data_IF_205124529470
#
_entry.id   IF_205124529470
#
_cell.length_a   1.000
_cell.length_b   1.000
_cell.length_c   1.000
_cell.angle_alpha   90.00
_cell.angle_beta   90.00
_cell.angle_gamma   90.00
#
_symmetry.space_group_name_H-M   'P 1'
#
loop_
_entity.id
_entity.type
_entity.pdbx_description
1 polymer ?
#
# COMPACT_ATOMS: atom_id res chain seq x y z
N UNK A 1 2.45 17.69 7.36
CA UNK A 1 1.98 17.21 5.62
C UNK A 1 2.63 16.11 5.39
N UNK A 2 1.66 14.91 5.05
CA UNK A 2 2.31 13.98 4.25
C UNK A 2 2.73 14.34 2.74
N UNK A 3 3.94 13.61 2.77
CA UNK A 3 4.32 13.69 1.09
C UNK A 3 3.87 12.90 -0.14
N UNK A 4 3.57 11.97 0.10
CA UNK A 4 2.63 10.72 -1.12
C UNK A 4 1.19 10.68 -0.63
N UNK A 5 0.59 10.20 0.59
CA UNK A 5 -1.01 10.41 0.68
C UNK A 5 -1.82 11.34 0.41
N UNK A 6 -2.95 11.06 0.22
CA UNK A 6 -4.13 11.86 -0.42
C UNK A 6 -4.73 12.97 1.11
N UNK A 7 -4.12 14.40 1.40
CA UNK A 7 -4.96 14.87 2.31
C UNK A 7 -5.39 16.26 1.75
N UNK A 8 -6.16 17.15 2.34
CA UNK A 8 -6.67 18.44 2.24
C UNK A 8 -5.99 19.37 1.84
N UNK A 9 -4.54 19.27 2.16
CA UNK A 9 -3.54 20.03 1.39
C UNK A 9 -2.52 19.47 -0.04
N UNK A 10 -2.80 17.99 -0.04
CA UNK A 10 -2.47 17.95 -1.27
C UNK A 10 -3.07 16.42 -2.03
N UNK A 11 -4.14 17.13 -2.68
CA UNK A 11 -5.27 16.66 -3.28
C UNK A 11 -4.86 15.63 -4.32
N UNK A 12 -3.67 15.55 -4.75
CA UNK A 12 -3.50 14.94 -5.57
C UNK A 12 -2.30 13.65 -5.48
N UNK A 13 -2.78 13.63 -4.02
CA UNK A 13 -1.78 12.20 -3.59
C UNK A 13 -2.36 10.88 -3.96
N UNK A 14 -1.82 9.77 -3.50
CA UNK A 14 -2.49 8.38 -3.59
C UNK A 14 -3.11 8.33 -2.64
N UNK A 15 -4.20 7.29 -2.49
CA UNK A 15 -4.00 6.36 -1.37
C UNK A 15 -3.45 5.22 -1.30
N UNK A 16 -3.25 4.62 0.06
CA UNK A 16 -2.64 4.05 0.88
C UNK A 16 -2.27 2.67 -0.10
N UNK A 17 -3.63 2.10 0.13
CA UNK A 17 -4.06 0.59 -0.85
C UNK A 17 -3.23 1.06 -2.25
N UNK A 18 -3.08 2.48 -3.36
CA UNK A 18 -2.77 2.54 -4.09
C UNK A 18 -1.13 2.23 -4.25
N UNK A 19 -0.39 2.63 -3.10
CA UNK A 19 1.09 2.90 -3.03
C UNK A 19 0.86 1.48 -2.66
N UNK A 20 0.82 1.00 -1.71
CA UNK A 20 1.20 -0.40 -1.16
C UNK A 20 1.05 -1.43 -2.36
N UNK A 21 -0.12 -1.38 -3.06
CA UNK A 21 -0.13 -2.36 -4.06
C UNK A 21 1.24 -1.79 -5.04
N UNK A 22 1.33 -0.97 -5.48
CA UNK A 22 2.74 -0.10 -6.44
C UNK A 22 3.85 -0.87 -5.79
N UNK A 23 4.72 -0.82 -4.57
CA UNK A 23 5.50 -1.56 -3.94
C UNK A 23 5.11 -3.02 -3.92
N UNK A 24 3.87 -3.83 -3.96
CA UNK A 24 3.89 -5.21 -4.10
C UNK A 24 4.30 -5.53 -5.34
N UNK A 25 3.79 -4.82 -6.43
CA UNK A 25 4.15 -5.39 -7.74
C UNK A 25 6.01 -5.48 -8.22
N UNK A 26 6.66 -4.26 -7.91
CA UNK A 26 7.89 -3.99 -7.42
C UNK A 26 8.61 -5.03 -6.69
N UNK A 27 8.49 -5.51 -5.54
CA UNK A 27 8.42 -6.57 -4.64
C UNK A 27 8.73 -7.73 -5.56
N UNK A 28 7.70 -8.46 -6.22
CA UNK A 28 7.40 -9.58 -7.06
C UNK A 28 8.16 -9.21 -8.52
N UNK A 29 8.47 -8.16 -9.20
CA UNK A 29 9.42 -7.86 -10.36
C UNK A 29 10.70 -8.28 -9.65
N UNK A 30 11.62 -7.78 -8.66
CA UNK A 30 12.48 -8.23 -7.93
C UNK A 30 12.83 -9.30 -7.19
N UNK A 31 11.90 -9.92 -6.97
CA UNK A 31 12.28 -11.25 -6.57
C UNK A 31 11.63 -12.35 -7.93
N UNK A 32 11.37 -12.44 -8.87
CA UNK A 32 11.44 -12.82 -9.97
C UNK A 32 13.24 -13.08 -10.32
N UNK A 33 13.62 -12.20 -10.39
CA UNK A 33 14.73 -11.72 -10.68
C UNK A 33 16.08 -12.96 -9.96
N UNK A 34 15.89 -13.44 -9.11
CA UNK A 34 16.72 -14.42 -8.05
C UNK A 34 16.04 -15.54 -7.53
N UNK A 35 14.79 -16.33 -8.43
CA UNK A 35 13.67 -17.00 -7.85
C UNK A 35 14.79 -18.36 -8.50
N UNK A 36 15.33 -17.99 -9.29
CA UNK A 36 16.29 -19.54 -9.75
C UNK A 36 18.01 -19.36 -9.08
N UNK A 37 18.05 -18.60 -8.30
CA UNK A 37 19.18 -18.49 -7.59
C UNK A 37 19.67 -19.47 -6.43
N UNK A 38 20.49 -20.10 -6.78
CA UNK A 38 19.99 -21.44 -5.49
C UNK A 38 21.29 -21.33 -4.35
N UNK A 39 21.90 -20.43 -4.52
CA UNK A 39 22.58 -19.27 -3.25
C UNK A 39 21.49 -19.01 -1.88
N UNK A 40 22.66 -19.61 -0.82
CA UNK A 40 21.82 -19.51 -0.04
C UNK A 40 21.15 -18.37 0.57
N UNK A 41 22.09 -17.16 0.53
CA UNK A 41 21.20 -15.90 0.71
C UNK A 41 20.08 -15.40 -0.44
N UNK A 42 20.14 -15.74 -1.77
CA UNK A 42 19.55 -15.51 -2.27
C UNK A 42 18.19 -16.13 -2.14
N UNK A 43 17.79 -17.20 -1.53
CA UNK A 43 17.10 -18.01 -0.98
C UNK A 43 16.58 -17.21 0.09
N UNK A 44 17.30 -16.87 0.91
CA UNK A 44 16.96 -16.43 2.29
C UNK A 44 16.08 -14.92 1.66
N UNK A 45 17.01 -14.29 1.30
CA UNK A 45 16.19 -12.77 0.18
C UNK A 45 14.83 -12.86 -0.42
N UNK A 46 14.65 -14.27 -1.04
CA UNK A 46 13.46 -14.76 -1.51
C UNK A 46 12.81 -14.85 -0.46
N UNK A 47 12.64 -15.58 0.77
CA UNK A 47 11.55 -16.10 1.41
C UNK A 47 11.48 -14.91 2.44
N UNK A 48 12.14 -13.49 2.70
CA UNK A 48 12.11 -12.51 3.21
C UNK A 48 11.26 -11.71 2.20
N UNK A 49 11.42 -11.75 1.13
CA UNK A 49 10.25 -11.31 -0.04
C UNK A 49 8.81 -11.33 -0.11
N UNK A 50 9.28 -12.88 0.03
CA UNK A 50 7.84 -13.76 0.25
C UNK A 50 7.06 -13.24 1.28
N UNK A 51 7.44 -13.48 2.70
CA UNK A 51 6.55 -12.78 3.83
C UNK A 51 6.21 -11.41 3.48
N UNK A 52 7.43 -10.62 3.38
CA UNK A 52 6.57 -9.14 3.22
C UNK A 52 5.69 -8.78 2.14
N UNK A 53 5.38 -9.97 1.10
CA UNK A 53 4.26 -9.99 0.40
C UNK A 53 2.65 -10.26 0.45
N UNK A 54 3.17 -10.95 1.64
CA UNK A 54 1.78 -11.77 2.56
C UNK A 54 1.56 -10.35 3.35
N UNK A 55 2.29 -9.63 4.25
CA UNK A 55 1.99 -8.73 4.89
C UNK A 55 1.43 -7.44 4.38
N UNK A 56 1.87 -7.03 2.80
CA UNK A 56 1.51 -6.01 2.44
C UNK A 56 0.13 -6.30 1.76
N UNK A 57 -0.52 -7.49 1.31
CA UNK A 57 -1.94 -7.96 0.98
C UNK A 57 -2.72 -7.67 1.98
N UNK A 58 -1.93 -7.82 3.79
CA UNK A 58 -3.01 -7.73 4.48
C UNK A 58 -2.75 -6.32 4.46
N UNK A 59 -2.16 -5.56 4.74
CA UNK A 59 -2.04 -4.25 4.54
C UNK A 59 -2.99 -3.50 3.72
N UNK A 60 -3.03 -3.79 2.65
CA UNK A 60 -4.23 -3.21 0.92
C UNK A 60 -5.37 -3.93 1.47
N UNK A 61 -5.61 -5.09 2.07
CA UNK A 61 -7.01 -5.49 2.47
C UNK A 61 -7.72 -4.65 3.76
N UNK A 62 -6.70 -4.41 4.48
CA UNK A 62 -7.25 -3.37 5.47
C UNK A 62 -7.24 -1.90 5.35
N UNK A 63 -6.27 -1.24 4.27
CA UNK A 63 -6.42 0.03 3.46
C UNK A 63 -7.91 0.34 2.81
N UNK A 64 -8.24 -0.75 1.85
CA UNK A 64 -9.21 -0.73 1.55
C UNK A 64 -10.77 -1.11 2.22
N UNK A 65 -10.37 -1.39 3.46
CA UNK A 65 -11.82 -2.23 4.02
C UNK A 65 -11.80 -0.42 4.89
N UNK A 66 -11.21 0.26 4.92
CA UNK A 66 -10.45 1.84 5.73
C UNK A 66 -11.50 2.77 5.21
N UNK A 67 -11.19 2.55 3.55
CA UNK A 67 -11.65 3.66 2.45
C UNK A 67 -13.22 3.53 2.73
N UNK A 68 -13.43 2.04 2.36
CA UNK A 68 -15.31 1.22 2.58
C UNK A 68 -15.88 1.88 3.20
N UNK A 69 -15.17 1.77 4.85
CA UNK A 69 -16.10 2.37 6.46
C UNK A 69 -15.71 3.91 6.14
N UNK A 70 -15.16 4.98 5.37
CA UNK A 70 -15.34 5.83 5.65
C UNK A 70 -16.18 6.31 4.08
N UNK A 71 -16.32 5.81 3.12
CA UNK A 71 -17.27 5.42 1.99
C UNK A 71 -19.00 5.82 2.46
N UNK A 72 -18.77 4.46 3.10
CA UNK A 72 -20.25 4.01 4.34
C UNK A 72 -20.69 5.31 4.81
N UNK A 73 -19.76 5.90 5.62
CA UNK A 73 -20.74 6.59 6.63
C UNK A 73 -20.70 7.84 6.27
N UNK A 74 -19.77 8.50 5.27
CA UNK A 74 -19.66 10.13 5.05
C UNK A 74 -19.97 10.29 3.60
N UNK A 75 -20.02 9.15 2.78
CA UNK A 75 -19.98 9.21 1.03
C UNK A 75 -18.38 9.15 0.57
N UNK A 76 -18.63 9.69 -0.56
CA UNK A 76 -17.27 9.89 -1.54
C UNK A 76 -16.52 11.26 -0.91
N UNK A 77 -15.05 10.89 -1.05
CA UNK A 77 -14.31 12.07 -0.28
C UNK A 77 -14.59 13.50 -1.01
N UNK A 78 -14.40 14.40 -0.46
CA UNK A 78 -14.59 15.75 -1.02
C UNK A 78 -13.55 16.47 -0.99
N UNK A 79 -13.08 17.19 -2.24
CA UNK A 79 -11.70 18.14 -1.57
C UNK A 79 -11.41 19.55 -0.79
N UNK A 80 -10.71 19.09 -0.45
CA UNK A 80 -10.01 19.65 0.97
C UNK A 80 -11.08 19.85 1.88
N UNK A 81 -11.37 18.72 2.11
CA UNK A 81 -12.54 18.30 3.66
C UNK A 81 -12.26 17.17 4.24
N UNK A 82 -11.64 16.89 5.46
CA UNK A 82 -11.52 15.60 6.03
C UNK A 82 -12.76 15.03 6.13
N UNK A 83 -13.02 13.74 5.83
CA UNK A 83 -13.88 13.22 5.82
C UNK A 83 -13.84 12.84 7.68
N UNK A 84 -13.16 12.35 8.48
CA UNK A 84 -13.08 12.43 9.71
C UNK A 84 -11.18 12.97 10.29
N UNK A 85 -11.75 13.63 11.07
CA UNK A 85 -10.74 13.97 11.82
C UNK A 85 -10.03 16.09 11.66
N UNK A 86 -9.70 16.57 12.30
CA UNK A 86 -9.41 18.23 12.30
C UNK A 86 -8.93 18.35 10.92
N UNK A 87 -9.43 19.83 10.48
CA UNK A 87 -8.78 20.25 9.05
C UNK A 87 -7.37 20.82 9.53
#
# INVERSE_FOLDING_TARGET
MTHFLVTDEKPDGYRLEDILSILRRDIIKRSTKIMDDERPEAKAVLNNSIRVLGLLSECISIAEDSTRILEKSFGKSVEGKPRIGKP
#
